data_IF_683619397857
#
_entry.id   IF_683619397857
#
_cell.length_a   1.000
_cell.length_b   1.000
_cell.length_c   1.000
_cell.angle_alpha   90.00
_cell.angle_beta   90.00
_cell.angle_gamma   90.00
#
_symmetry.space_group_name_H-M   'P 1'
#
loop_
_entity.id
_entity.type
_entity.pdbx_description
1 polymer ?
#
# COMPACT_ATOMS: atom_id res chain seq x y z
N UNK A 1 -20.65 -0.18 -1.12
CA UNK A 1 -20.04 0.78 -2.25
C UNK A 1 -19.56 -0.26 -3.20
N UNK A 2 -20.02 0.14 -4.24
CA UNK A 2 -19.49 -0.68 -5.75
C UNK A 2 -18.83 0.30 -6.55
N UNK A 3 -17.66 0.24 -6.69
CA UNK A 3 -16.81 0.89 -7.95
C UNK A 3 -16.39 0.41 -8.71
N UNK A 4 -16.47 0.51 -10.02
CA UNK A 4 -15.35 -0.24 -11.20
C UNK A 4 -14.29 0.37 -11.46
N UNK A 5 -13.09 -0.28 -11.83
CA UNK A 5 -12.13 0.13 -12.03
C UNK A 5 -11.38 0.09 -13.61
N UNK A 6 -10.61 0.72 -13.96
CA UNK A 6 -10.38 0.73 -15.60
C UNK A 6 -9.33 -0.61 -15.57
N UNK A 7 -9.03 -1.29 -14.67
CA UNK A 7 -7.96 -2.08 -14.78
C UNK A 7 -8.53 -3.70 -13.94
N UNK A 8 -7.65 -4.99 -14.53
CA UNK A 8 -8.21 -6.27 -13.88
C UNK A 8 -7.04 -6.50 -12.91
N UNK A 9 -7.71 -7.30 -11.87
CA UNK A 9 -6.41 -7.68 -11.01
C UNK A 9 -5.55 -8.63 -11.69
N UNK A 10 -4.31 -8.95 -11.70
CA UNK A 10 -3.34 -10.50 -12.37
C UNK A 10 -2.43 -10.93 -11.19
N UNK A 11 -2.37 -11.93 -11.64
CA UNK A 11 -1.44 -12.94 -10.20
C UNK A 11 -0.73 -13.06 -11.54
N UNK A 12 0.83 -12.80 -11.06
CA UNK A 12 1.93 -12.81 -11.63
C UNK A 12 2.28 -14.44 -12.44
N UNK A 13 3.21 -14.63 -12.80
CA UNK A 13 3.45 -16.43 -12.91
C UNK A 13 4.47 -16.83 -11.86
N UNK A 14 5.25 -15.62 -10.79
CA UNK A 14 6.14 -15.96 -10.28
C UNK A 14 5.02 -15.69 -8.08
N UNK A 15 3.94 -15.92 -8.81
CA UNK A 15 3.05 -15.62 -7.70
C UNK A 15 2.74 -14.16 -7.25
N UNK A 16 3.40 -13.38 -8.43
CA UNK A 16 3.06 -11.28 -7.93
C UNK A 16 1.83 -11.15 -8.27
N UNK A 17 0.91 -10.22 -7.63
CA UNK A 17 -0.09 -9.68 -7.31
C UNK A 17 0.28 -8.23 -7.71
N UNK A 18 -1.00 -8.40 -9.12
CA UNK A 18 -0.19 -6.97 -9.42
C UNK A 18 -2.14 -6.58 -10.28
N UNK A 19 -1.96 -5.36 -10.75
CA UNK A 19 -3.18 -4.69 -11.91
C UNK A 19 -2.65 -4.47 -13.05
N UNK A 20 -3.75 -4.82 -13.71
CA UNK A 20 -3.02 -4.51 -15.36
C UNK A 20 -4.18 -3.97 -16.37
N UNK A 21 -3.76 -3.25 -17.38
CA UNK A 21 -4.57 -3.42 -18.88
C UNK A 21 -3.76 -4.03 -20.13
N UNK A 22 -3.52 -3.21 -20.80
CA UNK A 22 -2.27 -3.58 -21.66
C UNK A 22 -1.13 -4.14 -21.12
N UNK A 23 -0.63 -2.87 -19.95
CA UNK A 23 0.52 -3.67 -19.45
C UNK A 23 0.30 -3.50 -17.88
N UNK A 24 0.97 -4.29 -17.07
CA UNK A 24 0.60 -4.74 -16.07
C UNK A 24 1.99 -3.89 -14.80
N UNK A 25 1.22 -3.72 -13.29
CA UNK A 25 2.11 -2.78 -12.44
C UNK A 25 1.74 -3.97 -11.65
N UNK A 26 3.08 -4.03 -10.91
CA UNK A 26 3.58 -5.28 -9.74
C UNK A 26 3.13 -4.16 -8.55
N UNK A 27 1.92 -4.80 -7.75
CA UNK A 27 1.73 -4.35 -6.15
C UNK A 27 2.67 -4.74 -5.55
N UNK A 28 2.36 -5.88 -5.67
CA UNK A 28 3.00 -6.81 -4.08
C UNK A 28 3.63 -8.01 -4.68
N UNK A 29 4.97 -8.32 -4.28
CA UNK A 29 5.81 -9.63 -5.18
C UNK A 29 5.44 -10.79 -4.89
N UNK A 30 4.22 -11.10 -3.66
CA UNK A 30 3.66 -11.93 -3.94
C UNK A 30 2.63 -11.35 -3.21
N UNK A 31 1.38 -12.73 -4.17
CA UNK A 31 -0.06 -12.84 -3.14
C UNK A 31 -0.41 -13.00 -2.14
N UNK A 32 0.57 -14.03 -1.50
CA UNK A 32 0.55 -13.67 0.09
C UNK A 32 1.05 -12.11 1.18
N UNK A 33 2.09 -11.18 0.00
CA UNK A 33 2.34 -9.76 0.59
C UNK A 33 1.20 -9.35 -0.22
N UNK A 34 0.16 -8.95 -0.56
CA UNK A 34 -0.58 -8.64 -1.15
C UNK A 34 -1.79 -9.09 0.26
N UNK A 35 -2.11 -10.52 0.49
CA UNK A 35 -2.86 -10.91 1.63
C UNK A 35 -2.81 -10.37 2.97
N UNK A 36 -1.45 -9.95 3.09
CA UNK A 36 -0.86 -9.38 4.39
C UNK A 36 -1.00 -7.67 4.62
N UNK A 37 -0.81 -7.19 3.31
CA UNK A 37 -1.23 -5.67 3.29
C UNK A 37 -2.70 -5.37 3.27
N UNK A 38 -4.11 -6.50 2.74
CA UNK A 38 -4.96 -6.21 3.51
C UNK A 38 -5.33 -6.66 4.84
N UNK A 39 -4.53 -7.58 4.99
CA UNK A 39 -4.99 -7.93 6.66
C UNK A 39 -4.38 -6.52 7.49
N UNK A 40 -3.51 -5.59 6.66
CA UNK A 40 -2.88 -4.91 7.50
C UNK A 40 -3.47 -3.55 7.78
N UNK A 41 -4.19 -3.55 6.25
CA UNK A 41 -5.63 -2.04 6.47
C UNK A 41 -5.83 -2.45 7.06
N UNK A 42 -6.76 -3.88 7.35
CA UNK A 42 -7.52 -3.51 8.37
C UNK A 42 -7.58 -3.30 10.06
N UNK A 43 -6.47 -4.01 10.02
CA UNK A 43 -5.74 -3.32 11.80
C UNK A 43 -5.58 -2.73 11.76
N UNK A 44 -4.83 -1.56 10.70
CA UNK A 44 -4.46 -0.31 10.60
C UNK A 44 -6.08 0.39 10.98
N UNK A 45 -6.94 0.38 10.08
CA UNK A 45 -7.88 1.34 10.04
C UNK A 45 -8.86 1.01 11.79
N UNK A 46 -8.66 0.10 11.87
CA UNK A 46 -9.33 -0.57 13.32
C UNK A 46 -9.00 0.46 14.63
N UNK A 47 -7.85 0.36 14.34
CA UNK A 47 -6.51 0.67 15.83
C UNK A 47 -6.66 2.29 15.63
N UNK A 48 -6.32 2.57 14.86
CA UNK A 48 -5.57 4.08 14.72
C UNK A 48 -6.47 4.84 15.23
N UNK A 49 -6.00 5.90 16.00
CA UNK A 49 -6.41 7.04 16.61
C UNK A 49 -6.99 8.12 15.56
N UNK A 50 -6.39 7.90 14.32
CA UNK A 50 -6.48 9.02 12.94
C UNK A 50 -6.32 8.39 11.86
N UNK A 51 -6.86 8.24 10.60
CA UNK A 51 -6.31 7.94 9.40
C UNK A 51 -6.06 9.19 8.45
N UNK A 52 -5.53 9.53 8.39
CA UNK A 52 -5.31 11.22 7.40
C UNK A 52 -5.12 10.24 5.88
N UNK A 53 -5.54 10.81 5.05
CA UNK A 53 -5.73 10.60 3.47
C UNK A 53 -4.64 11.64 2.60
N UNK A 54 -3.76 11.12 1.90
CA UNK A 54 -2.41 12.18 1.10
C UNK A 54 -2.97 11.96 -0.30
N UNK A 55 -2.72 12.61 -1.18
CA UNK A 55 -3.04 12.35 -2.63
C UNK A 55 -1.73 13.23 -3.42
N UNK A 56 -1.89 12.59 -4.72
CA UNK A 56 -1.03 13.12 -5.61
C UNK A 56 0.65 13.29 -5.50
N UNK A 57 0.88 14.44 -5.60
CA UNK A 57 2.65 14.89 -5.69
C UNK A 57 2.63 15.13 -4.09
N UNK A 58 1.82 15.78 -3.31
CA UNK A 58 2.08 15.57 -1.77
C UNK A 58 2.72 14.09 -1.27
N UNK A 59 2.10 12.97 -1.66
CA UNK A 59 2.57 11.45 -1.24
C UNK A 59 3.86 11.49 -1.39
N UNK A 60 4.96 12.08 -2.36
CA UNK A 60 6.04 12.03 -2.67
C UNK A 60 6.87 13.06 -1.18
N UNK A 61 6.21 14.12 -0.48
CA UNK A 61 6.70 15.08 0.08
C UNK A 61 6.23 14.25 1.83
N UNK A 62 6.13 12.91 2.07
CA UNK A 62 6.01 12.61 3.00
C UNK A 62 7.21 11.85 3.44
N UNK A 63 7.89 12.37 4.89
CA UNK A 63 8.46 12.22 5.87
C UNK A 63 8.83 10.76 6.08
N UNK A 64 9.77 9.89 5.87
CA UNK A 64 9.63 8.61 6.15
C UNK A 64 11.04 8.20 7.09
N UNK A 65 11.43 9.31 7.48
CA UNK A 65 12.76 9.10 8.40
C UNK A 65 12.49 8.80 9.63
N UNK A 66 13.57 7.36 10.01
CA UNK A 66 12.81 6.75 10.97
C UNK A 66 11.38 5.68 10.97
N UNK A 67 11.15 5.47 9.60
CA UNK A 67 10.04 4.39 9.76
C UNK A 67 11.11 3.29 8.77
N UNK A 68 10.27 1.98 8.70
CA UNK A 68 10.86 1.11 8.30
C UNK A 68 10.14 0.37 7.49
N UNK A 69 10.12 -0.37 6.37
CA UNK A 69 9.40 -0.91 5.36
C UNK A 69 8.72 -2.23 6.33
N UNK A 70 7.57 -2.53 6.07
CA UNK A 70 6.81 -3.86 6.12
C UNK A 70 7.09 -4.84 5.59
N UNK A 71 8.20 -5.98 5.69
CA UNK A 71 8.85 -6.32 4.79
C UNK A 71 7.49 -8.33 4.22
N UNK A 72 6.62 -8.11 5.51
CA UNK A 72 5.81 -8.89 5.33
C UNK A 72 4.98 -8.62 4.45
N UNK A 73 4.32 -7.21 4.19
CA UNK A 73 3.66 -7.35 2.53
C UNK A 73 4.47 -7.02 1.12
N UNK A 74 5.51 -7.45 1.23
CA UNK A 74 6.50 -7.54 0.25
C UNK A 74 5.80 -6.77 -0.87
N UNK A 75 5.99 -5.39 -0.42
CA UNK A 75 5.82 -4.55 -1.62
C UNK A 75 6.26 -4.01 -2.83
N UNK A 76 5.89 -3.40 -3.54
CA UNK A 76 6.44 -3.27 -5.24
C UNK A 76 5.94 -1.48 -5.07
N UNK A 77 5.32 -1.81 -5.97
CA UNK A 77 4.24 -0.33 -6.38
C UNK A 77 3.63 0.23 -5.14
N UNK A 78 2.94 -0.47 -4.08
CA UNK A 78 2.62 -0.46 -2.67
C UNK A 78 2.92 -0.64 -2.03
N UNK A 79 3.41 -0.03 -0.88
CA UNK A 79 4.42 -0.32 -0.14
C UNK A 79 3.33 -0.32 1.86
N UNK A 80 3.87 -0.43 2.58
CA UNK A 80 3.85 0.01 4.03
C UNK A 80 5.42 -0.13 4.65
N UNK A 81 4.56 1.12 5.65
CA UNK A 81 6.25 1.66 6.31
C UNK A 81 5.25 1.77 8.41
N UNK A 82 6.02 1.36 9.46
CA UNK A 82 6.41 1.34 10.16
C UNK A 82 7.02 1.94 10.83
N UNK A 83 6.60 3.09 12.15
CA UNK A 83 7.36 3.95 12.77
C UNK A 83 6.87 4.24 14.36
N UNK A 84 7.55 4.84 14.77
CA UNK A 84 7.46 5.01 16.34
C UNK A 84 5.71 5.47 16.69
N UNK A 85 5.28 6.34 16.05
CA UNK A 85 3.94 6.62 15.93
C UNK A 85 3.31 6.47 14.98
N UNK A 86 2.53 4.97 14.05
CA UNK A 86 1.69 4.56 13.51
C UNK A 86 2.53 4.39 12.16
N UNK A 87 2.07 3.99 11.21
CA UNK A 87 2.03 2.97 9.87
C UNK A 87 1.52 4.00 8.81
N UNK A 88 1.90 4.06 7.70
CA UNK A 88 1.59 4.37 6.33
C UNK A 88 1.63 3.47 5.30
N UNK A 89 0.54 3.83 4.92
CA UNK A 89 -0.01 3.20 3.74
C UNK A 89 0.63 4.06 2.10
N UNK A 90 1.47 3.66 1.47
CA UNK A 90 1.66 3.93 0.37
C UNK A 90 1.00 3.56 -0.98
N UNK A 91 -0.03 3.73 -1.82
CA UNK A 91 -0.08 3.53 -2.87
C UNK A 91 0.21 4.30 -4.17
N UNK A 92 1.28 3.32 -5.08
CA UNK A 92 1.98 4.36 -6.44
C UNK A 92 1.10 3.04 -7.58
N UNK A 93 0.72 2.13 -7.28
CA UNK A 93 0.31 1.09 -8.81
C UNK A 93 -0.43 1.71 -9.28
N UNK A 94 -1.74 2.44 -9.40
CA UNK A 94 -2.79 3.01 -9.94
C UNK A 94 -1.76 3.74 -11.19
N UNK A 95 -0.85 4.70 -10.12
CA UNK A 95 -0.52 5.94 -10.69
C UNK A 95 0.77 5.68 -11.82
N UNK A 96 1.23 4.34 -11.52
CA UNK A 96 2.50 3.71 -12.25
C UNK A 96 1.87 3.14 -13.60
N UNK A 97 0.44 2.01 -13.48
CA UNK A 97 -0.35 1.76 -14.33
C UNK A 97 -0.94 2.57 -15.18
N UNK A 98 -0.98 3.31 -14.52
CA UNK A 98 -1.76 4.43 -16.06
C UNK A 98 -1.32 5.98 -16.24
N UNK A 99 0.18 6.16 -15.73
CA UNK A 99 1.09 7.49 -16.03
C UNK A 99 0.85 8.98 -15.68
N UNK A 100 -0.40 8.29 -14.17
CA UNK A 100 -0.77 9.58 -13.87
C UNK A 100 -0.46 9.70 -12.06
N UNK A 101 0.37 10.70 -12.01
CA UNK A 101 1.06 10.69 -10.49
C UNK A 101 -0.10 11.01 -9.68
N UNK A 102 -1.05 12.16 -10.16
CA UNK A 102 -2.66 12.52 -9.05
C UNK A 102 -3.14 11.22 -8.37
N UNK A 103 -2.77 10.24 -9.30
CA UNK A 103 -3.63 8.65 -8.39
C UNK A 103 -2.60 8.27 -7.31
N UNK A 104 -1.67 8.76 -7.09
CA UNK A 104 -1.08 8.29 -5.73
C UNK A 104 -1.32 8.50 -4.71
N UNK A 105 -1.94 7.83 -3.59
CA UNK A 105 -2.56 8.02 -2.33
C UNK A 105 -1.67 7.09 -1.43
N UNK A 106 -1.27 8.15 -0.57
CA UNK A 106 -0.97 7.41 0.86
C UNK A 106 -2.18 7.20 2.33
N UNK A 107 -1.96 7.13 3.00
CA UNK A 107 -2.86 6.63 4.35
C UNK A 107 -2.03 6.66 5.76
N UNK A 108 -2.04 7.37 6.38
CA UNK A 108 -1.07 7.75 7.68
C UNK A 108 -2.38 7.67 8.51
N UNK A 109 -1.49 6.43 9.37
CA UNK A 109 -2.43 5.83 10.76
C UNK A 109 -1.76 5.91 11.40
N UNK A 110 -2.19 6.96 12.74
CA UNK A 110 -1.55 7.40 13.75
C UNK A 110 -2.34 6.42 14.81
N UNK A 111 -1.48 6.18 15.69
CA UNK A 111 -1.43 5.81 17.00
C UNK A 111 -1.46 3.92 17.06
N UNK A 112 -0.70 3.45 15.52
CA UNK A 112 -1.00 2.27 15.36
C UNK A 112 0.25 1.23 15.47
N UNK A 113 0.28 0.00 16.61
CA UNK A 113 1.23 -0.93 16.86
C UNK A 113 1.26 -2.21 15.63
N UNK A 114 2.26 -2.63 15.16
CA UNK A 114 2.10 -3.53 14.67
C UNK A 114 2.85 -5.02 15.26
N UNK A 115 1.96 -5.33 16.19
CA UNK A 115 2.44 -6.54 17.51
C UNK A 115 2.00 -7.42 16.71
N UNK A 116 2.96 -8.56 16.07
CA UNK A 116 2.85 -9.71 15.40
C UNK A 116 3.08 -9.56 13.78
N UNK A 117 3.15 -8.44 13.64
CA UNK A 117 3.92 -8.13 12.00
C UNK A 117 5.27 -8.11 12.06
N UNK A 118 5.74 -8.79 12.34
CA UNK A 118 7.31 -9.66 12.17
C UNK A 118 7.52 -10.47 11.05
N UNK A 119 8.94 -10.51 10.78
CA UNK A 119 9.14 -11.04 9.37
C UNK A 119 9.18 -12.86 9.48
#
# INVERSE_FOLDING_TARGET
>A
MRATVPYEFVVGPQNEFGIGTHVWTVLHATVDGWVESVALAYHAAWTARRVTRVRGAEVDDIDLDGFEPVRAVRGVADTWWRGPDGVIAIHRGEAELLGDPALKVARVYEGVTLDGWED
#
